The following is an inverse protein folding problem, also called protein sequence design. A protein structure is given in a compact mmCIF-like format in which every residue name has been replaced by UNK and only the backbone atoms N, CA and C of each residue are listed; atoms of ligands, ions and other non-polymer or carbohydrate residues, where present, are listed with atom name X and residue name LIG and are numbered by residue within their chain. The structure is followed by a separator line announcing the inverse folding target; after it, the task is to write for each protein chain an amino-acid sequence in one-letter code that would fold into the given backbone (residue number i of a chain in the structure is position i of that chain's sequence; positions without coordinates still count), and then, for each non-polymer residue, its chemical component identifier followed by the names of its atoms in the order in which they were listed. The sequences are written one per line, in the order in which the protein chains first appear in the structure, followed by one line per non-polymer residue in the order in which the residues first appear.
data_IF_053077204370
#
_entry.id   IF_053077204370
#
_cell.length_a   1.000
_cell.length_b   1.000
_cell.length_c   1.000
_cell.angle_alpha   90.00
_cell.angle_beta   90.00
_cell.angle_gamma   90.00
#
_symmetry.space_group_name_H-M   'P 1'
#
loop_
_entity.id
_entity.type
_entity.pdbx_description
1 polymer ?
#
# COMPACT_ATOMS: atom_id res chain seq x y z
N UNK A 1 19.60 10.15 -11.76
CA UNK A 1 18.20 10.18 -12.68
C UNK A 1 17.71 8.44 -12.38
N UNK A 2 18.70 7.68 -12.71
CA UNK A 2 17.71 6.25 -12.93
C UNK A 2 17.16 5.51 -11.71
N UNK A 3 18.11 6.09 -10.29
CA UNK A 3 17.27 4.78 -9.01
C UNK A 3 16.20 5.88 -8.25
N UNK A 4 16.21 6.99 -8.47
CA UNK A 4 14.72 7.56 -8.11
C UNK A 4 13.51 7.31 -9.48
N UNK A 5 13.34 6.94 -10.48
CA UNK A 5 12.67 6.35 -11.31
C UNK A 5 12.33 4.56 -10.92
N UNK A 6 13.31 4.36 -11.26
CA UNK A 6 12.97 2.43 -10.30
C UNK A 6 12.70 2.76 -9.10
N UNK A 7 12.97 3.73 -8.10
CA UNK A 7 12.30 3.27 -6.49
C UNK A 7 10.59 3.99 -6.56
N UNK A 8 10.29 4.99 -7.91
CA UNK A 8 9.06 5.15 -8.18
C UNK A 8 8.50 4.09 -8.60
N UNK A 9 8.74 3.25 -9.59
CA UNK A 9 7.79 2.41 -10.37
C UNK A 9 7.93 0.93 -9.16
N UNK A 10 9.01 0.66 -7.95
CA UNK A 10 8.51 -0.28 -7.36
C UNK A 10 7.28 0.25 -6.51
N UNK A 11 7.37 1.23 -6.08
CA UNK A 11 6.18 2.39 -5.18
C UNK A 11 5.33 1.96 -6.00
N UNK A 12 4.96 2.01 -6.55
CA UNK A 12 3.77 1.84 -7.68
C UNK A 12 3.06 0.39 -7.71
N UNK A 13 4.45 -0.37 -8.03
CA UNK A 13 3.96 -1.55 -8.06
C UNK A 13 3.19 -2.31 -6.25
N UNK A 14 4.33 -2.18 -5.31
CA UNK A 14 3.82 -2.20 -4.11
C UNK A 14 2.08 -1.77 -3.74
N UNK A 15 2.03 -0.33 -4.04
CA UNK A 15 0.47 -0.21 -4.06
C UNK A 15 -0.47 -0.87 -4.67
N UNK A 16 -0.20 -0.91 -5.71
CA UNK A 16 -1.01 -2.35 -6.73
C UNK A 16 -1.58 -3.18 -5.77
N UNK A 17 -0.07 -4.06 -5.39
CA UNK A 17 -0.75 -5.59 -4.52
C UNK A 17 -1.08 -4.82 -3.33
N UNK A 18 -0.96 -3.89 -2.68
CA UNK A 18 -1.46 -3.47 -1.63
C UNK A 18 -3.03 -3.80 -1.84
N UNK A 19 -3.66 -2.87 -3.07
CA UNK A 19 -5.05 -2.77 -3.23
C UNK A 19 -5.27 -4.28 -3.68
N UNK A 20 -4.79 -4.94 -4.22
CA UNK A 20 -5.23 -6.52 -4.30
C UNK A 20 -5.57 -7.49 -2.87
N UNK A 21 -4.48 -7.31 -1.97
CA UNK A 21 -4.65 -7.81 -0.86
C UNK A 21 -5.76 -7.16 -0.06
N UNK A 22 -6.27 -6.31 0.08
CA UNK A 22 -7.15 -5.35 0.61
C UNK A 22 -8.27 -5.69 0.33
N UNK A 23 -8.51 -5.88 -1.44
CA UNK A 23 -9.62 -6.41 -2.26
C UNK A 23 -10.05 -7.59 -1.88
N UNK A 24 -8.60 -8.59 -1.92
CA UNK A 24 -9.02 -10.46 -1.67
C UNK A 24 -9.63 -10.60 -0.44
N UNK A 25 -9.08 -9.74 0.81
CA UNK A 25 -9.33 -10.03 1.97
C UNK A 25 -10.67 -9.49 2.83
N UNK A 26 -10.97 -8.68 1.87
CA UNK A 26 -12.65 -8.35 2.18
C UNK A 26 -13.42 -9.51 1.95
N UNK A 27 -13.32 -10.07 0.54
CA UNK A 27 -14.21 -11.56 0.65
C UNK A 27 -13.74 -12.94 1.37
N UNK A 28 -12.76 -12.71 2.28
CA UNK A 28 -12.33 -14.02 3.61
C UNK A 28 -13.11 -13.77 4.64
N UNK A 29 -13.27 -14.86 5.31
CA UNK A 29 -13.36 -14.95 6.58
C UNK A 29 -12.40 -14.59 7.71
N UNK A 30 -11.43 -13.57 7.09
CA UNK A 30 -10.70 -12.59 7.82
C UNK A 30 -11.52 -11.39 8.42
N UNK A 31 -12.17 -11.03 7.37
CA UNK A 31 -12.52 -9.78 7.93
C UNK A 31 -13.79 -9.46 8.55
N UNK A 32 -14.44 -11.00 8.93
CA UNK A 32 -15.01 -11.36 10.11
C UNK A 32 -14.63 -11.33 11.73
N UNK A 33 -13.05 -11.52 12.01
CA UNK A 33 -12.31 -11.25 13.11
C UNK A 33 -12.28 -10.08 13.30
N UNK A 34 -12.75 -9.50 14.19
CA UNK A 34 -12.75 -8.03 14.94
C UNK A 34 -11.57 -7.21 14.98
N UNK A 35 -10.54 -8.12 14.97
CA UNK A 35 -9.26 -7.25 14.98
C UNK A 35 -8.81 -6.63 13.61
N UNK A 36 -8.42 -7.68 12.92
CA UNK A 36 -8.39 -7.21 11.43
C UNK A 36 -9.25 -6.14 10.86
N UNK A 37 -10.52 -6.35 11.10
CA UNK A 37 -11.79 -5.67 10.43
C UNK A 37 -11.39 -4.17 10.63
N UNK A 38 -10.74 -4.18 12.29
CA UNK A 38 -10.93 -2.71 12.89
C UNK A 38 -9.50 -1.86 12.11
N UNK A 39 -8.41 -2.48 12.27
CA UNK A 39 -7.55 -2.17 11.05
C UNK A 39 -7.70 -2.16 9.29
N UNK A 40 -8.90 -3.01 9.46
CA UNK A 40 -9.21 -2.84 7.47
C UNK A 40 -8.90 -1.53 7.22
N UNK A 41 -10.05 -1.02 7.60
CA UNK A 41 -10.56 0.40 7.01
C UNK A 41 -9.74 1.38 6.97
N UNK A 42 -9.32 1.94 7.99
CA UNK A 42 -7.95 2.90 8.29
C UNK A 42 -6.82 2.54 7.35
N UNK A 43 -6.39 1.37 6.84
CA UNK A 43 -5.38 0.89 5.85
C UNK A 43 -5.79 0.85 4.53
N UNK A 44 -6.92 0.43 4.20
CA UNK A 44 -7.71 0.99 2.91
C UNK A 44 -7.57 2.33 2.34
N UNK A 45 -7.98 2.93 3.48
CA UNK A 45 -7.71 4.74 3.20
C UNK A 45 -6.58 5.05 3.16
N UNK A 46 -5.52 4.39 3.93
CA UNK A 46 -4.23 5.21 3.69
C UNK A 46 -3.71 4.56 2.70
N UNK A 47 -4.24 3.53 1.44
CA UNK A 47 -3.75 2.87 0.00
C UNK A 47 -4.47 3.44 -1.12
N UNK A 48 -5.50 4.58 -0.57
CA UNK A 48 -6.00 5.45 -1.47
C UNK A 48 -5.58 6.72 -1.50
N UNK A 49 -5.24 7.05 -0.75
CA UNK A 49 -4.48 8.38 -0.30
C UNK A 49 -3.15 8.04 -0.98
N UNK A 50 -2.04 7.28 -0.69
CA UNK A 50 -0.71 6.74 -1.45
C UNK A 50 -1.13 6.77 -2.97
N UNK A 51 -2.26 6.06 -3.67
CA UNK A 51 -2.38 6.54 -5.13
C UNK A 51 -3.07 8.17 -5.59
N UNK A 52 -3.69 8.45 -4.76
CA UNK A 52 -3.70 9.99 -4.62
C UNK A 52 -1.90 10.99 -5.01
N UNK A 53 -1.20 10.49 -3.82
CA UNK A 53 0.12 10.90 -3.83
C UNK A 53 0.98 10.34 -5.10
N UNK A 54 0.53 9.06 -5.31
CA UNK A 54 1.65 8.57 -6.57
C UNK A 54 1.23 9.35 -8.24
N UNK A 55 -0.31 9.68 -8.11
CA UNK A 55 -0.69 10.93 -9.54
C UNK A 55 -0.18 11.77 -9.00
N UNK A 56 0.65 12.58 -8.37
CA UNK A 56 0.43 14.25 -8.24
C UNK A 56 1.99 14.09 -8.47
N UNK A 57 2.66 12.77 -8.08
CA UNK A 57 4.18 12.55 -7.82
C UNK A 57 4.41 12.36 -9.60
N UNK A 58 3.50 11.73 -10.37
CA UNK A 58 3.56 11.62 -11.46
C UNK A 58 3.71 12.67 -12.57
N UNK A 59 3.30 14.08 -12.39
CA UNK A 59 3.73 15.16 -12.91
C UNK A 59 4.67 16.25 -12.49
N UNK A 60 5.30 15.56 -11.40
CA UNK A 60 6.71 16.40 -10.53
C UNK A 60 7.93 15.00 -10.08
N UNK A 61 8.61 15.12 -11.44
CA UNK A 61 9.69 13.65 -10.98
C UNK A 61 10.94 14.14 -10.16
N UNK A 62 10.38 15.16 -9.54
CA UNK A 62 11.61 15.82 -8.34
C UNK A 62 11.62 15.01 -7.03
N UNK A 63 10.75 14.53 -6.68
CA UNK A 63 10.68 14.45 -5.11
C UNK A 63 11.29 13.02 -4.53
N UNK A 64 12.54 12.58 -4.63
CA UNK A 64 13.00 11.34 -3.65
C UNK A 64 12.27 10.81 -2.46
N UNK A 65 12.42 11.92 -1.74
CA UNK A 65 12.23 11.64 0.06
C UNK A 65 10.84 11.32 -0.05
N UNK A 66 9.86 11.64 -0.90
CA UNK A 66 8.35 11.25 -0.78
C UNK A 66 8.34 10.00 -1.42
N UNK A 67 8.74 9.89 -2.31
CA UNK A 67 9.18 8.33 -3.76
C UNK A 67 9.49 7.04 -2.02
N UNK A 68 10.73 7.35 -1.51
CA UNK A 68 10.73 6.30 -0.01
C UNK A 68 9.84 6.46 0.72
N UNK A 69 9.50 7.30 1.49
CA UNK A 69 8.68 7.41 2.63
C UNK A 69 7.38 6.76 1.55
N UNK A 70 6.61 6.94 0.61
CA UNK A 70 5.79 6.07 0.01
C UNK A 70 5.89 4.33 -0.27
N UNK A 71 7.31 4.12 -0.03
CA UNK A 71 7.68 2.38 -0.40
C UNK A 71 7.86 2.24 1.08
N UNK A 72 8.56 2.99 2.34
CA UNK A 72 7.89 1.91 3.20
C UNK A 72 6.57 2.26 3.60
N UNK A 73 5.28 2.83 3.37
CA UNK A 73 4.21 2.99 3.72
C UNK A 73 3.45 2.01 3.41
N UNK A 74 3.57 1.77 2.01
CA UNK A 74 3.41 0.66 1.11
C UNK A 74 3.81 -1.07 1.91
N UNK A 75 5.19 -0.77 2.75
CA UNK A 75 5.75 -2.06 2.78
C UNK A 75 4.62 -2.27 4.32
N UNK A 76 5.16 -1.17 4.84
CA UNK A 76 4.22 -1.77 6.28
C UNK A 76 2.90 -2.06 6.08
N UNK A 77 2.14 -1.62 4.96
CA UNK A 77 0.54 -2.23 4.78
C UNK A 77 0.55 -3.26 4.07
N UNK A 78 1.70 -4.00 3.22
CA UNK A 78 1.59 -4.59 2.84
C UNK A 78 2.10 -5.73 4.07
N UNK A 79 2.72 -5.93 4.92
CA UNK A 79 2.66 -6.68 6.13
C UNK A 79 1.72 -7.11 6.84
N UNK A 80 1.04 -5.44 7.33
CA UNK A 80 -0.43 -5.56 7.79
C UNK A 80 -1.10 -6.48 7.37
N UNK A 81 -1.78 -6.46 5.72
CA UNK A 81 -2.64 -6.98 4.89
C UNK A 81 -2.09 -8.54 5.15
N UNK A 82 -0.95 -8.74 5.09
CA UNK A 82 -0.84 -10.15 4.43
C UNK A 82 -0.14 -10.81 5.77
N UNK A 83 -0.21 -10.58 6.95
CA UNK A 83 -0.15 -11.20 8.01
C UNK A 83 -1.39 -12.18 8.39
N UNK A 84 -2.04 -11.67 8.45
CA UNK A 84 -3.11 -12.44 8.89
C UNK A 84 -3.52 -13.38 7.68
N UNK A 85 -3.50 -13.19 6.58
CA UNK A 85 -3.21 -14.34 5.53
C UNK A 85 -2.24 -15.36 5.60
N UNK A 86 -1.42 -15.25 6.25
CA UNK A 86 0.12 -16.62 6.78
C UNK A 86 -0.33 -16.71 7.91
N UNK A 87 -1.54 -16.33 8.98
CA UNK A 87 -1.69 -17.02 10.22
C UNK A 87 -2.77 -17.65 10.27
N UNK A 88 -3.59 -17.75 9.12
CA UNK A 88 -5.36 -18.31 8.86
C UNK A 88 -4.98 -19.90 8.24
#
# INVERSE_FOLDING_TARGET
MTNTRLLYITSIILTVLNLFIVYTTFFTNLFNNSTFSFWYWPGAILIFITIIIQLTLLSKCNQKLVTILLGVLNTILLILFSTPLLLS
#
